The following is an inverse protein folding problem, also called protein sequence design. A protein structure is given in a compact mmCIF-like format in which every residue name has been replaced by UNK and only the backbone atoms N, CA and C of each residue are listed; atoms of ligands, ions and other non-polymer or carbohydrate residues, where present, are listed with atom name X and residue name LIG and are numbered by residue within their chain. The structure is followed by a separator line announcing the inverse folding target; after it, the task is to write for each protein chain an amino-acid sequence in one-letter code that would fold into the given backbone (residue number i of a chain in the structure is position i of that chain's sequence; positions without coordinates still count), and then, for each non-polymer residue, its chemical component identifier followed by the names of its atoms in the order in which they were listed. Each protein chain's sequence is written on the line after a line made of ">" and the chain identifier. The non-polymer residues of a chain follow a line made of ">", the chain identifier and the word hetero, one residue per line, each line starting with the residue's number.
data_IF_885659137114
#
_entry.id   IF_885659137114
#
_cell.length_a   1.000
_cell.length_b   1.000
_cell.length_c   1.000
_cell.angle_alpha   90.00
_cell.angle_beta   90.00
_cell.angle_gamma   90.00
#
_symmetry.space_group_name_H-M   'P 1'
#
loop_
_entity.id
_entity.type
_entity.pdbx_description
1 polymer ?
#
# COMPACT_ATOMS: atom_id res chain seq x y z
N UNK A 1 20.05 -1.20 -10.34
CA UNK A 1 18.96 -0.41 -10.27
C UNK A 1 18.45 0.58 -11.15
N UNK A 2 17.24 0.91 -11.59
CA UNK A 2 16.95 2.03 -12.62
C UNK A 2 17.48 3.42 -12.49
N UNK A 3 17.59 3.56 -10.91
CA UNK A 3 17.66 4.98 -10.35
C UNK A 3 18.90 5.26 -10.11
N UNK A 4 19.52 4.30 -8.99
CA UNK A 4 20.63 4.57 -8.48
C UNK A 4 21.14 2.93 -8.15
N UNK A 5 22.30 2.72 -7.35
CA UNK A 5 23.01 1.69 -6.79
C UNK A 5 23.54 1.48 -5.33
N UNK A 6 24.06 0.59 -5.10
CA UNK A 6 24.88 0.53 -3.53
C UNK A 6 26.45 1.27 -3.30
N UNK A 7 26.57 1.57 -4.56
CA UNK A 7 28.22 2.31 -4.85
C UNK A 7 27.70 3.97 -5.13
N UNK A 8 26.49 4.56 -5.62
CA UNK A 8 25.85 5.66 -5.87
C UNK A 8 26.95 6.47 -4.63
N UNK A 9 26.89 7.51 -4.95
CA UNK A 9 27.61 8.44 -3.68
C UNK A 9 25.97 9.51 -3.02
N UNK A 10 26.03 10.08 -2.21
CA UNK A 10 24.51 10.30 -1.61
C UNK A 10 24.44 11.96 -2.24
N UNK A 11 25.88 12.11 -2.38
CA UNK A 11 25.78 13.55 -3.47
C UNK A 11 25.18 13.34 -4.62
N UNK A 12 25.47 12.46 -5.23
CA UNK A 12 24.95 11.95 -6.54
C UNK A 12 23.52 12.14 -6.96
N UNK A 13 23.30 10.74 -5.83
CA UNK A 13 22.15 10.71 -5.40
C UNK A 13 20.82 11.91 -5.41
N UNK A 14 21.25 12.51 -4.37
CA UNK A 14 20.44 14.07 -3.41
C UNK A 14 20.87 15.14 -4.80
N UNK A 15 21.95 15.19 -5.60
CA UNK A 15 21.66 16.14 -6.78
C UNK A 15 20.61 15.64 -7.97
N UNK A 16 20.68 14.31 -8.20
CA UNK A 16 20.09 13.84 -9.35
C UNK A 16 18.55 13.87 -9.43
N UNK A 17 18.38 13.35 -7.70
CA UNK A 17 16.82 13.25 -7.63
C UNK A 17 16.60 14.23 -5.92
N UNK A 18 16.57 15.35 -6.09
CA UNK A 18 16.17 16.08 -4.83
C UNK A 18 15.25 16.22 -3.92
N UNK A 19 14.55 15.45 -4.52
CA UNK A 19 13.10 14.78 -3.73
C UNK A 19 13.51 13.76 -2.79
N UNK A 20 14.76 13.13 -2.84
CA UNK A 20 15.22 12.15 -2.03
C UNK A 20 16.30 12.77 -0.56
N UNK A 21 16.26 14.06 -0.44
CA UNK A 21 16.89 14.86 0.34
C UNK A 21 16.08 14.94 1.70
N UNK A 22 14.55 14.81 1.78
CA UNK A 22 13.99 14.89 2.77
C UNK A 22 13.99 13.34 3.47
N UNK A 23 13.91 12.12 2.27
CA UNK A 23 13.69 10.78 2.94
C UNK A 23 15.49 10.78 3.85
N UNK A 24 16.32 11.53 3.19
CA UNK A 24 17.93 11.30 3.80
C UNK A 24 17.96 11.94 5.19
N UNK A 25 17.23 13.19 5.60
CA UNK A 25 17.38 13.92 6.42
C UNK A 25 16.37 13.54 7.45
N UNK A 26 15.42 13.24 7.40
CA UNK A 26 14.10 12.51 7.86
C UNK A 26 14.59 10.93 8.62
N UNK A 27 15.79 10.21 8.03
CA UNK A 27 16.27 9.19 8.53
C UNK A 27 17.91 9.17 9.12
N UNK A 28 17.77 10.14 9.66
CA UNK A 28 18.68 10.44 10.73
C UNK A 28 20.28 11.03 9.99
N UNK A 29 19.89 11.41 8.75
CA UNK A 29 21.17 12.09 7.70
C UNK A 29 20.77 13.71 7.62
N UNK A 30 20.05 14.34 8.65
CA UNK A 30 20.26 15.49 9.10
C UNK A 30 20.89 16.77 8.23
N UNK A 31 22.47 16.62 8.16
CA UNK A 31 23.30 16.91 7.26
C UNK A 31 23.03 16.93 5.99
N UNK A 32 21.73 16.42 5.19
CA UNK A 32 21.76 16.51 3.83
C UNK A 32 21.01 17.27 3.78
N UNK A 33 20.56 17.72 4.22
CA UNK A 33 19.07 19.39 4.35
C UNK A 33 20.00 20.49 3.86
N UNK A 34 21.26 20.73 4.68
CA UNK A 34 22.07 21.79 4.08
C UNK A 34 23.36 21.53 3.15
N UNK A 35 23.34 22.44 1.77
CA UNK A 35 23.71 21.98 0.73
C UNK A 35 25.28 22.62 0.86
N UNK A 36 25.62 22.38 1.59
CA UNK A 36 27.55 22.88 1.63
C UNK A 36 28.03 21.53 2.78
N UNK A 37 27.20 21.08 3.83
CA UNK A 37 26.90 19.85 4.61
C UNK A 37 26.80 18.71 3.46
N UNK A 38 25.90 18.54 2.50
CA UNK A 38 25.63 17.50 1.69
C UNK A 38 27.53 17.45 0.68
N UNK A 39 27.54 18.56 0.35
CA UNK A 39 28.44 18.97 -0.87
C UNK A 39 29.69 18.07 0.06
N UNK A 40 29.99 18.31 1.14
CA UNK A 40 31.31 17.65 1.89
C UNK A 40 31.42 16.52 2.04
N UNK A 41 30.27 15.99 2.72
CA UNK A 41 30.01 14.34 3.13
C UNK A 41 29.84 13.56 2.25
N UNK A 42 28.39 14.42 1.13
CA UNK A 42 27.85 13.09 0.46
C UNK A 42 29.10 12.72 -0.78
N UNK A 43 29.89 13.67 -1.12
CA UNK A 43 30.78 12.86 -1.91
C UNK A 43 31.30 12.00 -1.94
N UNK A 44 32.02 11.75 -0.71
CA UNK A 44 32.68 10.62 -0.27
C UNK A 44 32.24 9.37 0.43
N UNK A 45 30.69 9.78 0.69
CA UNK A 45 30.50 8.31 1.51
C UNK A 45 29.54 7.84 0.70
N UNK A 46 29.61 6.46 -0.01
CA UNK A 46 28.42 5.65 -1.06
C UNK A 46 27.15 5.33 0.36
N UNK A 47 26.00 4.78 -0.39
CA UNK A 47 24.96 4.91 -0.37
C UNK A 47 24.38 3.41 0.81
N UNK A 48 25.59 2.28 0.36
CA UNK A 48 25.18 1.57 1.33
C UNK A 48 26.30 1.61 2.36
N UNK A 49 27.31 2.25 2.62
CA UNK A 49 28.01 2.77 3.45
C UNK A 49 27.31 3.76 4.41
N UNK A 50 26.60 4.49 4.07
CA UNK A 50 25.85 5.88 5.06
C UNK A 50 24.75 4.56 5.97
N UNK A 51 24.06 3.71 5.26
CA UNK A 51 22.90 2.65 5.19
C UNK A 51 23.66 1.83 6.51
N UNK A 52 24.87 1.05 6.75
CA UNK A 52 25.14 0.97 7.32
C UNK A 52 26.09 1.19 9.06
N UNK A 53 26.53 2.54 8.57
CA UNK A 53 26.80 2.81 9.61
C UNK A 53 25.75 3.13 10.15
N UNK A 54 23.98 3.79 9.95
CA UNK A 54 23.11 3.91 9.97
C UNK A 54 22.43 2.50 10.92
N UNK A 55 22.76 1.56 10.74
CA UNK A 55 21.98 0.16 10.95
C UNK A 55 20.47 0.63 10.18
N UNK A 56 20.63 0.92 9.18
CA UNK A 56 19.70 0.93 8.34
C UNK A 56 19.23 -0.30 7.52
N UNK A 57 18.38 -0.99 6.70
CA UNK A 57 18.09 -1.50 5.86
C UNK A 57 18.31 -1.41 4.58
N UNK A 58 18.99 -2.05 3.70
CA UNK A 58 19.25 -1.12 2.78
C UNK A 58 18.22 -1.33 1.53
N UNK A 59 17.45 -2.48 1.46
CA UNK A 59 16.46 -2.58 0.66
C UNK A 59 14.83 -1.71 1.16
N UNK A 60 15.33 -1.70 2.19
CA UNK A 60 13.94 -0.74 2.93
C UNK A 60 14.03 0.47 2.58
N UNK A 61 15.33 1.04 2.67
CA UNK A 61 15.61 2.43 2.29
C UNK A 61 15.75 2.81 1.08
N UNK A 62 16.46 1.89 0.41
CA UNK A 62 16.04 2.18 -1.55
C UNK A 62 14.83 1.92 -2.15
N UNK A 63 13.49 1.33 -1.04
CA UNK A 63 12.39 1.56 -1.60
C UNK A 63 11.66 2.62 -1.21
N UNK A 64 12.23 3.24 -0.02
CA UNK A 64 11.62 4.54 0.23
C UNK A 64 12.57 5.87 -0.59
N UNK A 65 13.83 6.06 -1.14
CA UNK A 65 14.48 6.76 -1.81
C UNK A 65 13.50 6.63 -3.39
N UNK A 66 13.04 5.27 -3.91
CA UNK A 66 12.93 5.19 -5.18
C UNK A 66 11.20 5.78 -5.04
N UNK A 67 10.74 5.63 -3.95
CA UNK A 67 9.29 6.36 -3.55
C UNK A 67 9.15 7.46 -4.22
N UNK A 68 10.22 8.48 -3.50
CA UNK A 68 10.36 9.99 -3.51
C UNK A 68 10.39 10.30 -4.82
N UNK A 69 11.38 9.31 -5.75
CA UNK A 69 11.79 9.70 -6.57
C UNK A 69 10.62 9.67 -7.49
N UNK A 70 9.70 8.79 -7.67
CA UNK A 70 8.66 8.20 -8.40
C UNK A 70 7.54 8.85 -8.01
N UNK A 71 7.28 9.71 -6.66
CA UNK A 71 6.36 11.13 -6.42
C UNK A 71 6.78 12.28 -7.11
N UNK A 72 7.78 12.63 -7.01
CA UNK A 72 8.40 13.22 -7.24
C UNK A 72 8.27 13.47 -9.96
N UNK A 73 8.70 12.36 -10.18
CA UNK A 73 8.60 11.95 -11.17
C UNK A 73 7.19 11.86 -11.86
N UNK A 74 6.11 11.99 -11.50
CA UNK A 74 4.90 11.73 -11.38
C UNK A 74 4.40 12.63 -12.26
N UNK A 75 4.97 13.95 -12.07
CA UNK A 75 4.49 15.10 -12.65
C UNK A 75 5.55 15.09 -14.31
N UNK A 76 6.34 14.24 -14.66
CA UNK A 76 6.93 14.30 -15.43
C UNK A 76 7.01 12.68 -16.43
N UNK A 77 6.65 11.90 -15.98
CA UNK A 77 6.22 10.35 -16.24
C UNK A 77 5.52 9.96 -17.07
N UNK A 78 5.08 11.21 -18.12
CA UNK A 78 3.96 11.24 -19.23
C UNK A 78 4.99 10.94 -20.04
N UNK A 79 6.17 10.38 -20.09
CA UNK A 79 7.40 10.07 -20.96
C UNK A 79 7.94 9.26 -21.01
N UNK A 80 7.61 8.53 -20.14
CA UNK A 80 9.01 7.19 -19.63
C UNK A 80 7.65 5.95 -19.30
N UNK A 81 7.10 5.91 -20.38
CA UNK A 81 6.40 4.67 -20.49
C UNK A 81 7.98 3.54 -20.91
N UNK A 82 7.88 2.66 -20.05
CA UNK A 82 8.65 1.55 -20.32
C UNK A 82 8.72 1.45 -21.74
N UNK A 83 10.03 1.48 -22.41
CA UNK A 83 9.47 1.39 -24.09
C UNK A 83 9.51 -0.18 -24.07
N UNK A 84 8.45 -1.20 -24.04
CA UNK A 84 7.64 -1.69 -24.22
C UNK A 84 7.07 -1.43 -25.51
N UNK A 85 7.61 -1.83 -26.81
CA UNK A 85 6.98 -2.09 -27.85
C UNK A 85 6.01 -2.08 -27.74
N UNK A 86 4.44 -1.31 -27.56
CA UNK A 86 2.81 -1.94 -28.04
C UNK A 86 3.08 -2.81 -28.32
N UNK A 87 3.30 -4.21 -28.33
CA UNK A 87 2.98 -4.50 -29.35
C UNK A 87 1.00 -5.16 -29.79
N UNK A 88 1.23 -4.52 -30.73
CA UNK A 88 -0.19 -4.23 -31.44
C UNK A 88 -0.67 -5.19 -32.57
N UNK A 89 -0.20 -6.42 -32.23
CA UNK A 89 -1.08 -8.22 -32.33
C UNK A 89 -2.33 -7.90 -31.66
N UNK A 90 -3.65 -8.06 -32.48
CA UNK A 90 -4.94 -7.88 -31.94
C UNK A 90 -5.17 -9.05 -30.45
N UNK A 91 -4.29 -9.77 -30.82
CA UNK A 91 -4.41 -11.09 -29.70
C UNK A 91 -3.26 -10.66 -28.12
N UNK A 92 -2.70 -9.48 -28.28
CA UNK A 92 -1.72 -9.11 -27.09
C UNK A 92 -2.53 -9.34 -25.72
N UNK A 93 -2.23 -9.42 -24.65
CA UNK A 93 -3.17 -9.48 -23.34
C UNK A 93 -2.41 -7.85 -22.92
N UNK A 94 -3.61 -7.60 -22.33
CA UNK A 94 -3.46 -6.33 -21.42
C UNK A 94 -3.21 -6.08 -19.85
N UNK A 95 -2.11 -6.31 -18.79
CA UNK A 95 -2.18 -6.41 -18.04
C UNK A 95 -1.90 -5.24 -17.33
N UNK A 96 -2.73 -4.82 -16.03
CA UNK A 96 -2.11 -3.48 -15.47
C UNK A 96 -2.18 -3.69 -13.98
N UNK A 97 -1.48 -3.01 -13.35
CA UNK A 97 -1.26 -3.29 -12.19
C UNK A 97 -1.12 -1.94 -10.97
N UNK A 98 -1.66 -1.48 -10.07
CA UNK A 98 -1.58 -0.89 -9.04
C UNK A 98 -1.09 -1.07 -7.98
N UNK A 99 0.49 -0.93 -7.78
CA UNK A 99 1.07 -1.70 -6.60
C UNK A 99 1.66 -1.10 -5.70
N UNK A 100 1.69 -1.02 -4.24
CA UNK A 100 2.07 -0.20 -3.42
C UNK A 100 3.94 -0.20 -3.74
N UNK A 101 4.01 0.65 -3.38
CA UNK A 101 5.48 1.11 -3.96
C UNK A 101 6.74 -0.02 -3.17
N UNK A 102 6.57 -0.58 -2.30
CA UNK A 102 7.54 -1.53 -1.49
C UNK A 102 7.62 -2.81 -2.47
N UNK A 103 6.68 -3.28 -3.01
CA UNK A 103 6.53 -4.87 -4.01
C UNK A 103 6.90 -4.06 -5.78
N UNK A 104 6.22 -2.88 -5.52
CA UNK A 104 6.32 -2.82 -7.30
C UNK A 104 7.48 -3.10 -8.38
N UNK A 105 8.84 -3.05 -7.72
CA UNK A 105 10.06 -3.30 -8.29
C UNK A 105 10.34 -4.83 -8.17
N UNK A 106 10.24 -5.55 -7.14
CA UNK A 106 10.50 -6.99 -7.34
C UNK A 106 9.48 -7.62 -8.07
N UNK A 107 8.36 -7.47 -7.83
CA UNK A 107 7.34 -7.81 -8.64
C UNK A 107 7.48 -7.72 -10.07
N UNK A 108 8.07 -6.39 -10.44
CA UNK A 108 8.19 -6.54 -12.13
C UNK A 108 9.50 -6.93 -12.22
N UNK A 109 10.58 -6.89 -11.51
CA UNK A 109 11.38 -7.79 -12.23
C UNK A 109 10.74 -9.29 -12.10
N UNK A 110 10.06 -9.99 -11.25
CA UNK A 110 9.49 -11.32 -11.43
C UNK A 110 8.94 -11.68 -12.78
N UNK A 111 8.30 -10.69 -12.68
CA UNK A 111 7.45 -10.49 -14.08
C UNK A 111 7.86 -10.48 -15.19
N UNK A 112 8.93 -9.79 -15.49
CA UNK A 112 9.81 -9.74 -17.07
C UNK A 112 10.28 -10.78 -17.37
N UNK A 113 10.92 -11.66 -15.89
CA UNK A 113 11.55 -12.96 -15.92
C UNK A 113 10.75 -13.65 -16.57
N UNK A 114 9.58 -13.86 -15.77
CA UNK A 114 8.41 -14.85 -16.56
C UNK A 114 8.12 -14.39 -17.79
N UNK A 115 7.26 -13.65 -18.03
CA UNK A 115 7.03 -13.15 -19.46
C UNK A 115 8.27 -13.41 -20.80
N UNK A 116 9.40 -13.79 -20.49
CA UNK A 116 10.20 -14.32 -21.39
C UNK A 116 10.59 -15.54 -21.85
N UNK A 117 9.08 -16.39 -21.04
CA UNK A 117 8.89 -18.09 -20.84
C UNK A 117 7.77 -18.06 -21.51
N UNK A 118 7.24 -16.77 -22.03
CA UNK A 118 5.06 -16.90 -22.32
C UNK A 118 5.75 -16.55 -23.97
N UNK A 119 4.83 -17.51 -24.37
CA UNK A 119 4.36 -17.64 -25.96
C UNK A 119 3.94 -16.57 -26.13
N UNK A 120 2.47 -16.00 -25.29
CA UNK A 120 1.02 -15.06 -25.55
C UNK A 120 1.74 -13.49 -25.30
N UNK A 121 2.07 -12.83 -26.27
CA UNK A 121 2.30 -11.49 -26.24
C UNK A 121 1.52 -10.94 -25.39
N UNK A 122 2.05 -9.70 -24.34
CA UNK A 122 1.58 -9.33 -22.61
C UNK A 122 2.08 -7.87 -23.06
N UNK A 123 1.17 -6.55 -22.93
CA UNK A 123 1.37 -5.44 -22.71
C UNK A 123 1.37 -5.38 -21.31
N UNK A 124 1.93 -4.52 -20.73
CA UNK A 124 1.82 -4.75 -19.36
C UNK A 124 2.32 -3.12 -18.59
N UNK A 125 1.40 -2.39 -17.92
CA UNK A 125 1.46 -1.61 -16.96
C UNK A 125 1.73 -1.68 -15.26
N UNK A 126 2.79 -1.62 -14.91
CA UNK A 126 2.49 -2.07 -13.28
C UNK A 126 3.43 -0.66 -12.48
N UNK A 127 2.41 0.07 -12.39
CA UNK A 127 2.58 1.32 -11.99
C UNK A 127 2.46 1.75 -10.25
N UNK A 128 3.18 2.33 -9.71
CA UNK A 128 2.78 2.65 -8.34
C UNK A 128 1.49 3.19 -8.22
N UNK A 129 0.37 3.04 -6.63
CA UNK A 129 -0.63 3.38 -6.52
C UNK A 129 -1.03 4.61 -5.85
N UNK A 130 -0.38 5.12 -5.74
CA UNK A 130 0.32 6.55 -5.72
C UNK A 130 -0.57 7.92 -7.27
N UNK A 131 -0.14 7.18 -8.27
CA UNK A 131 -0.03 8.09 -9.54
C UNK A 131 -1.21 7.20 -10.15
N UNK A 132 -2.03 6.21 -9.54
CA UNK A 132 -2.80 5.49 -10.49
C UNK A 132 -4.23 5.86 -10.37
N UNK A 133 -4.58 6.86 -9.47
CA UNK A 133 -5.75 6.98 -9.74
C UNK A 133 -6.27 7.70 -10.75
N UNK A 134 -5.45 8.83 -11.05
CA UNK A 134 -5.47 9.47 -11.88
C UNK A 134 -5.56 8.80 -13.30
N UNK A 135 -4.75 8.03 -13.15
CA UNK A 135 -4.60 6.80 -14.37
C UNK A 135 -6.05 6.14 -14.41
N UNK A 136 -6.71 5.46 -13.54
CA UNK A 136 -7.89 4.32 -13.48
C UNK A 136 -8.76 5.65 -14.10
N UNK A 137 -9.15 7.06 -13.53
CA UNK A 137 -9.58 8.26 -13.63
C UNK A 137 -9.75 8.16 -15.43
N UNK A 138 -8.65 7.88 -15.99
CA UNK A 138 -8.80 8.72 -17.76
C UNK A 138 -9.29 7.30 -18.38
N UNK A 139 -8.76 5.70 -18.11
CA UNK A 139 -8.69 4.78 -18.69
C UNK A 139 -10.04 3.89 -18.22
N UNK A 140 -10.48 4.08 -16.98
CA UNK A 140 -11.60 3.47 -16.17
C UNK A 140 -13.15 3.87 -16.32
N UNK A 141 -13.01 5.29 -16.09
CA UNK A 141 -13.85 6.15 -15.77
C UNK A 141 -14.57 6.33 -16.72
N UNK A 142 -15.63 6.22 -17.16
CA UNK A 142 -16.11 6.35 -18.75
C UNK A 142 -16.30 5.52 -19.46
N UNK A 143 -15.69 4.11 -18.86
CA UNK A 143 -15.56 2.94 -20.16
C UNK A 143 -17.02 2.51 -20.11
N UNK A 144 -17.76 2.54 -20.77
CA UNK A 144 -18.91 1.60 -20.77
C UNK A 144 -18.81 -0.12 -21.16
N UNK A 145 -17.98 -0.19 -22.37
CA UNK A 145 -17.41 -1.36 -22.94
C UNK A 145 -16.53 -2.31 -22.14
N UNK A 146 -16.68 -3.83 -21.33
CA UNK A 146 -15.98 -4.43 -21.02
C UNK A 146 -14.77 -4.71 -21.81
N UNK A 147 -15.03 -4.59 -22.75
CA UNK A 147 -13.83 -5.35 -23.77
C UNK A 147 -12.83 -3.85 -23.56
N UNK A 148 -12.91 -3.19 -24.02
CA UNK A 148 -12.02 -1.97 -23.45
C UNK A 148 -11.07 -1.59 -22.22
N UNK A 149 -11.87 -2.53 -21.18
CA UNK A 149 -11.02 -2.56 -19.93
C UNK A 149 -9.58 -3.73 -20.09
N UNK A 150 -8.33 -3.44 -19.42
CA UNK A 150 -7.67 -3.93 -19.05
C UNK A 150 -7.78 -5.71 -19.24
N UNK A 151 -7.21 -6.57 -19.29
CA UNK A 151 -7.67 -8.17 -19.52
C UNK A 151 -7.67 -8.63 -18.01
N UNK A 152 -6.28 -8.46 -17.60
CA UNK A 152 -5.95 -8.53 -15.81
C UNK A 152 -5.43 -7.44 -15.57
N UNK A 153 -5.98 -7.10 -13.96
CA UNK A 153 -6.14 -5.44 -13.16
C UNK A 153 -5.96 -6.79 -11.55
N UNK A 154 -4.70 -5.67 -11.54
CA UNK A 154 -4.19 -5.77 -9.50
C UNK A 154 -4.12 -4.64 -9.08
N UNK A 155 -4.96 -4.31 -8.03
CA UNK A 155 -4.28 -2.94 -7.00
C UNK A 155 -4.97 -3.61 -6.02
N UNK A 156 -4.48 -2.63 -4.53
CA UNK A 156 -4.87 -2.96 -3.37
C UNK A 156 -5.91 -1.66 -3.29
N UNK A 157 -7.12 -1.74 -2.31
CA UNK A 157 -7.88 -0.88 -1.87
C UNK A 157 -9.83 -1.67 -2.34
N UNK A 158 -10.70 -0.64 -2.14
CA UNK A 158 -11.85 -0.86 -2.10
C UNK A 158 -12.46 0.32 -3.41
N UNK A 159 -12.30 1.50 -3.66
CA UNK A 159 -12.62 2.30 -4.17
C UNK A 159 -12.85 2.27 -5.45
N UNK A 160 -11.91 1.67 -6.20
CA UNK A 160 -11.58 1.52 -7.87
C UNK A 160 -12.59 0.23 -8.04
N UNK A 161 -12.61 -1.11 -6.87
CA UNK A 161 -12.90 -1.84 -7.48
C UNK A 161 -15.11 -1.86 -7.35
N UNK A 162 -15.47 -1.06 -6.35
CA UNK A 162 -16.44 -1.39 -5.83
C UNK A 162 -17.02 -0.16 -6.10
N UNK A 163 -16.58 1.23 -6.73
CA UNK A 163 -17.18 2.40 -7.33
C UNK A 163 -17.73 1.99 -8.67
N UNK A 164 -19.07 2.35 -8.62
CA UNK A 164 -20.17 2.02 -9.69
C UNK A 164 -19.35 3.26 -11.04
N UNK A 165 -18.88 4.11 -11.21
CA UNK A 165 -18.32 4.92 -12.10
C UNK A 165 -16.97 3.98 -12.50
N UNK A 166 -16.87 3.44 -11.99
CA UNK A 166 -15.33 2.47 -12.25
C UNK A 166 -16.04 1.33 -12.90
N UNK A 167 -14.58 0.43 -12.53
CA UNK A 167 -14.69 -0.95 -12.40
C UNK A 167 -16.49 -1.71 -11.63
N UNK A 168 -16.78 -1.40 -10.79
CA UNK A 168 -17.98 -1.21 -9.75
C UNK A 168 -19.17 -1.96 -10.64
N UNK A 169 -19.18 -0.70 -11.72
CA UNK A 169 -20.12 -1.03 -13.06
C UNK A 169 -20.19 -2.29 -13.56
N UNK A 170 -19.41 -3.25 -13.59
CA UNK A 170 -18.83 -4.39 -14.70
C UNK A 170 -19.43 -5.51 -13.99
N UNK A 171 -19.42 -5.18 -12.22
CA UNK A 171 -19.49 -6.44 -11.40
C UNK A 171 -21.12 -7.54 -11.83
N UNK A 172 -22.13 -6.71 -11.55
CA UNK A 172 -23.40 -7.66 -12.61
C UNK A 172 -23.53 -8.17 -13.86
N UNK A 173 -21.93 -7.21 -14.88
CA UNK A 173 -22.06 -8.60 -15.80
C UNK A 173 -21.38 -9.58 -16.02
N UNK A 174 -20.66 -10.11 -14.82
CA UNK A 174 -19.90 -11.30 -14.86
C UNK A 174 -18.55 -11.65 -15.41
N UNK A 175 -17.86 -10.15 -15.73
CA UNK A 175 -16.91 -9.82 -16.78
C UNK A 175 -16.08 -10.85 -16.18
N UNK A 176 -15.75 -10.54 -14.76
CA UNK A 176 -14.26 -11.32 -14.00
C UNK A 176 -15.18 -12.83 -13.47
N UNK A 177 -14.01 -13.20 -13.46
CA UNK A 177 -13.67 -14.61 -12.75
C UNK A 177 -12.18 -14.90 -12.20
N UNK A 178 -12.27 -15.41 -10.79
CA UNK A 178 -11.44 -15.93 -9.61
C UNK A 178 -10.69 -17.15 -10.46
N UNK A 179 -9.90 -17.44 -11.08
CA UNK A 179 -9.27 -18.73 -11.39
C UNK A 179 -8.42 -19.38 -10.62
N UNK A 180 -7.30 -18.59 -9.42
CA UNK A 180 -6.27 -18.65 -8.64
C UNK A 180 -6.19 -20.19 -8.19
N UNK A 181 -7.54 -21.21 -8.43
CA UNK A 181 -7.43 -22.55 -7.41
C UNK A 181 -6.89 -22.29 -6.30
N UNK A 182 -7.03 -21.00 -5.91
CA UNK A 182 -6.49 -21.19 -4.02
C UNK A 182 -7.85 -21.42 -3.30
N UNK A 183 -7.96 -22.61 -2.99
CA UNK A 183 -9.11 -23.43 -2.50
C UNK A 183 -8.74 -22.83 -0.74
N UNK A 184 -8.21 -22.99 -0.54
CA UNK A 184 -7.40 -22.92 1.10
C UNK A 184 -6.43 -21.31 0.71
N UNK A 185 -6.38 -21.04 2.12
CA UNK A 185 -5.75 -19.58 2.52
C UNK A 185 -4.93 -20.00 3.31
N UNK A 186 -3.90 -19.07 3.54
CA UNK A 186 -2.69 -19.12 4.64
C UNK A 186 -2.88 -18.90 6.55
N UNK A 187 -2.67 -20.09 6.65
CA UNK A 187 -3.13 -20.07 8.29
C UNK A 187 -3.13 -18.59 8.89
N UNK A 188 -2.52 -18.10 8.52
CA UNK A 188 -3.06 -16.43 9.30
C UNK A 188 -4.24 -15.92 8.92
N UNK A 189 -4.97 -16.51 8.34
CA UNK A 189 -6.32 -15.76 8.10
C UNK A 189 -7.51 -16.82 8.20
N UNK A 190 -6.51 -17.35 9.37
CA UNK A 190 -8.26 -18.56 9.87
C UNK A 190 -9.27 -17.63 10.73
N UNK A 191 -10.31 -18.47 10.13
CA UNK A 191 -11.49 -17.57 10.84
C UNK A 191 -11.88 -16.60 9.86
N UNK A 192 -11.47 -15.94 8.96
CA UNK A 192 -11.60 -14.74 8.28
C UNK A 192 -11.75 -15.44 6.60
N UNK A 193 -13.18 -14.82 6.06
CA UNK A 193 -13.85 -15.51 4.53
C UNK A 193 -13.18 -14.23 3.78
N UNK A 194 -11.92 -14.60 3.22
CA UNK A 194 -11.22 -13.89 2.10
C UNK A 194 -11.92 -14.01 1.06
N UNK A 195 -11.57 -15.45 0.69
CA UNK A 195 -12.61 -15.57 -0.83
C UNK A 195 -13.75 -15.51 -1.48
N UNK A 196 -14.04 -14.68 -2.11
CA UNK A 196 -15.24 -13.91 -2.84
C UNK A 196 -16.34 -14.94 -3.52
N UNK A 197 -17.33 -15.15 -2.83
CA UNK A 197 -18.55 -16.12 -3.00
C UNK A 197 -18.94 -16.29 -4.45
N UNK A 198 -18.67 -15.20 -4.48
CA UNK A 198 -19.56 -14.95 -6.34
C UNK A 198 -18.58 -15.51 -7.42
N UNK A 199 -16.80 -15.57 -6.66
CA UNK A 199 -16.30 -16.06 -7.41
C UNK A 199 -15.32 -14.66 -8.19
N UNK A 200 -15.56 -13.38 -8.33
CA UNK A 200 -15.26 -12.20 -9.54
C UNK A 200 -13.82 -12.21 -8.82
N UNK A 201 -13.32 -12.10 -7.92
CA UNK A 201 -12.31 -11.26 -7.03
C UNK A 201 -11.58 -12.05 -6.59
N UNK A 202 -10.04 -12.21 -7.29
CA UNK A 202 -9.25 -13.04 -6.65
C UNK A 202 -8.25 -11.80 -5.37
N UNK A 203 -8.15 -12.45 -4.27
CA UNK A 203 -7.40 -11.76 -3.05
C UNK A 203 -5.81 -12.67 -2.94
N UNK A 204 -4.83 -11.89 -3.51
CA UNK A 204 -3.33 -12.25 -3.53
C UNK A 204 -2.53 -11.93 -2.16
N UNK A 205 -2.83 -10.70 -1.43
CA UNK A 205 -2.40 -10.22 -0.59
C UNK A 205 -3.41 -9.19 0.54
N UNK A 206 -2.97 -8.48 1.54
CA UNK A 206 -3.16 -7.88 1.90
C UNK A 206 -2.66 -6.51 2.52
N UNK A 207 -2.55 -5.38 3.02
CA UNK A 207 -2.19 -4.61 3.69
C UNK A 207 -2.43 -4.39 4.94
N UNK A 208 -1.76 -4.32 6.18
CA UNK A 208 -2.30 -4.37 7.52
C UNK A 208 -2.02 -2.68 7.58
N UNK A 209 -2.81 -2.27 8.49
CA UNK A 209 -3.20 -1.21 9.15
C UNK A 209 -2.51 -1.17 10.49
N UNK A 210 -1.57 -0.92 11.41
CA UNK A 210 -0.67 -0.79 12.61
C UNK A 210 -0.25 0.29 13.20
N UNK A 211 -0.61 0.51 14.80
CA UNK A 211 -0.15 1.45 15.51
C UNK A 211 1.28 1.45 15.31
N UNK A 212 1.88 2.42 15.40
CA UNK A 212 3.20 3.11 15.80
C UNK A 212 2.90 4.24 16.62
N UNK A 213 3.62 4.22 18.02
CA UNK A 213 3.15 4.87 18.96
C UNK A 213 4.76 5.26 19.74
N UNK A 214 3.88 6.68 19.94
CA UNK A 214 5.50 7.80 20.36
C UNK A 214 5.11 7.42 22.43
N UNK A 215 6.05 6.86 22.83
CA UNK A 215 6.15 6.65 24.27
C UNK A 215 6.50 7.69 24.79
N UNK A 216 6.99 8.62 24.50
CA UNK A 216 7.33 9.82 25.00
C UNK A 216 6.20 11.24 24.93
N UNK A 217 5.14 10.65 23.99
CA UNK A 217 3.79 11.73 24.08
C UNK A 217 2.79 11.01 24.89
N UNK A 218 2.84 9.72 25.58
CA UNK A 218 2.05 9.30 25.90
C UNK A 218 1.57 10.03 27.44
N UNK A 219 2.11 11.21 28.13
CA UNK A 219 2.11 11.75 29.11
C UNK A 219 1.28 11.10 30.24
N UNK A 220 1.46 9.41 30.48
CA UNK A 220 1.05 9.10 32.09
C UNK A 220 -0.36 8.50 31.13
N UNK A 221 -0.64 8.50 30.01
CA UNK A 221 -1.85 7.62 29.58
C UNK A 221 -1.32 6.09 29.15
N UNK A 222 -2.40 5.37 29.24
CA UNK A 222 -1.89 3.43 29.17
C UNK A 222 -1.58 3.77 27.43
N UNK A 223 -1.17 2.94 27.18
CA UNK A 223 -0.70 2.25 25.61
C UNK A 223 -1.81 2.39 25.08
N UNK A 224 -2.46 2.89 23.99
CA UNK A 224 -3.60 2.16 23.29
C UNK A 224 -3.12 0.87 22.61
N UNK A 225 -4.01 -0.09 22.57
CA UNK A 225 -3.93 -1.43 22.16
C UNK A 225 -5.41 -1.93 21.23
N UNK A 226 -5.96 -1.06 20.91
CA UNK A 226 -7.12 -1.65 20.03
C UNK A 226 -7.48 0.14 19.31
N UNK A 227 -8.78 -0.30 18.46
CA UNK A 227 -8.85 0.85 17.71
C UNK A 227 -10.02 1.70 18.66
N UNK A 228 -10.52 0.94 19.19
CA UNK A 228 -11.42 1.62 20.41
C UNK A 228 -10.57 2.58 21.24
N UNK A 229 -9.59 1.93 21.76
CA UNK A 229 -8.54 3.57 22.85
C UNK A 229 -7.94 4.30 22.25
N UNK A 230 -7.83 4.27 20.86
CA UNK A 230 -7.58 5.15 20.02
C UNK A 230 -8.54 6.58 19.41
N UNK A 231 -9.81 6.07 19.69
CA UNK A 231 -10.97 6.39 19.85
C UNK A 231 -11.59 7.10 21.31
N UNK A 232 -10.87 7.16 22.14
CA UNK A 232 -11.59 7.77 23.49
C UNK A 232 -10.76 9.30 23.58
N UNK A 233 -12.01 9.89 24.17
CA UNK A 233 -11.30 11.80 24.47
C UNK A 233 -10.06 11.74 24.49
N UNK A 234 -9.31 11.07 25.45
CA UNK A 234 -7.69 11.37 26.00
C UNK A 234 -7.15 11.22 24.28
N UNK A 235 -7.40 10.75 23.22
CA UNK A 235 -6.96 10.51 21.78
C UNK A 235 -7.37 11.27 21.16
N UNK A 236 -8.20 13.11 21.73
CA UNK A 236 -8.76 13.83 20.84
C UNK A 236 -7.50 14.70 20.27
N UNK A 237 -7.25 15.17 18.96
CA UNK A 237 -5.90 15.62 18.26
C UNK A 237 -4.82 15.08 18.96
N UNK A 238 -4.61 13.44 18.32
CA UNK A 238 -3.63 13.21 19.21
C UNK A 238 -3.15 11.84 18.08
N UNK A 239 -3.69 11.70 17.42
CA UNK A 239 -3.53 10.83 16.20
C UNK A 239 -2.79 11.06 15.00
N UNK A 240 -2.12 10.14 14.23
CA UNK A 240 -2.01 10.61 12.63
C UNK A 240 -2.35 9.69 11.80
N UNK A 241 -2.85 10.11 10.76
CA UNK A 241 -3.88 9.23 9.70
C UNK A 241 -3.00 9.01 9.04
N UNK A 242 -3.32 7.84 7.96
CA UNK A 242 -2.70 8.49 6.69
C UNK A 242 -3.52 8.77 4.99
N UNK A 243 -4.43 9.52 5.35
CA UNK A 243 -5.53 10.15 4.76
C UNK A 243 -5.22 10.81 3.47
N UNK A 244 -4.21 10.78 3.06
CA UNK A 244 -3.80 10.50 1.86
C UNK A 244 -3.69 9.62 1.23
N UNK A 245 -3.45 7.96 1.60
CA UNK A 245 -3.21 6.99 1.34
C UNK A 245 -4.56 6.53 1.15
N UNK A 246 -5.47 6.85 0.41
CA UNK A 246 -6.85 5.86 0.10
C UNK A 246 -6.91 4.65 0.46
N UNK A 247 -6.05 4.11 -0.49
CA UNK A 247 -6.38 2.53 -0.28
C UNK A 247 -6.26 1.67 0.98
N UNK A 248 -5.61 2.33 1.66
CA UNK A 248 -5.54 1.87 3.43
C UNK A 248 -6.38 2.94 4.56
N UNK A 249 -6.39 3.89 4.22
CA UNK A 249 -7.70 5.18 4.89
C UNK A 249 -9.09 5.34 4.80
N UNK A 250 -10.02 4.04 3.09
CA UNK A 250 -10.93 4.06 2.69
C UNK A 250 -11.23 2.70 3.83
N UNK A 251 -10.23 1.43 4.12
CA UNK A 251 -10.22 0.72 4.47
C UNK A 251 -10.16 0.45 5.67
N UNK A 252 -9.80 1.61 6.33
CA UNK A 252 -10.08 2.00 7.70
C UNK A 252 -11.55 2.51 8.11
N UNK A 253 -11.48 3.57 7.31
CA UNK A 253 -13.18 4.03 7.38
C UNK A 253 -14.17 2.85 7.81
N UNK A 254 -14.18 2.15 6.40
CA UNK A 254 -15.40 1.42 5.99
C UNK A 254 -15.16 0.36 7.54
N UNK A 255 -13.97 -0.12 7.89
CA UNK A 255 -14.25 -1.41 9.17
C UNK A 255 -14.81 -0.54 10.87
N UNK A 256 -13.90 1.17 10.76
CA UNK A 256 -14.40 1.51 11.73
C UNK A 256 -15.88 1.72 11.64
N UNK A 257 -16.57 2.13 10.46
CA UNK A 257 -18.12 1.62 10.41
C UNK A 257 -18.64 0.85 10.72
N UNK A 258 -18.09 0.07 10.14
CA UNK A 258 -18.92 -1.56 10.27
C UNK A 258 -18.76 -1.84 11.52
N UNK A 259 -17.63 -1.46 12.46
CA UNK A 259 -17.64 -1.75 14.06
C UNK A 259 -18.54 -0.92 15.00
N UNK A 260 -18.11 0.28 14.57
CA UNK A 260 -18.17 1.40 15.60
C UNK A 260 -19.24 1.89 15.29
N UNK A 261 -20.09 2.34 13.63
CA UNK A 261 -20.94 3.21 13.47
C UNK A 261 -20.68 4.27 13.18
N UNK A 262 -21.18 5.44 12.38
CA UNK A 262 -21.03 6.70 12.72
C UNK A 262 -20.30 7.55 13.62
N UNK A 263 -20.83 6.96 15.15
CA UNK A 263 -20.30 7.55 15.93
C UNK A 263 -18.27 7.13 16.00
N UNK A 264 -18.26 5.82 15.64
CA UNK A 264 -16.89 5.53 15.64
C UNK A 264 -16.31 6.83 14.40
N UNK A 265 -16.30 6.55 13.49
CA UNK A 265 -16.07 7.51 12.55
C UNK A 265 -15.86 8.85 13.01
N UNK A 266 -16.65 9.26 13.98
CA UNK A 266 -16.76 10.69 13.82
C UNK A 266 -15.68 10.92 15.33
N UNK A 267 -15.17 10.06 16.31
CA UNK A 267 -14.37 10.18 17.12
C UNK A 267 -12.94 9.60 16.22
N UNK A 268 -12.67 9.08 15.66
CA UNK A 268 -11.67 9.11 14.88
C UNK A 268 -11.48 10.26 13.98
N UNK A 269 -12.56 10.90 13.27
CA UNK A 269 -12.05 12.48 13.33
C UNK A 269 -11.38 13.34 14.04
N UNK A 270 -12.40 13.43 15.13
CA UNK A 270 -12.09 13.94 16.40
C UNK A 270 -10.10 13.75 16.73
N UNK A 271 -10.04 12.64 17.08
CA UNK A 271 -8.83 11.90 17.25
C UNK A 271 -7.69 12.58 16.44
N UNK A 272 -8.17 12.77 14.87
CA UNK A 272 -6.52 13.66 13.98
C UNK A 272 -5.94 14.76 14.65
N UNK A 273 -5.10 14.69 14.50
CA UNK A 273 -3.39 15.35 15.04
C UNK A 273 -3.41 15.99 13.47
N UNK A 274 -2.41 15.48 12.29
CA UNK A 274 -2.02 15.58 11.21
C UNK A 274 -2.52 14.45 9.95
N UNK A 275 -2.90 15.01 9.31
CA UNK A 275 -2.92 14.18 7.82
C UNK A 275 -1.52 13.92 7.37
N UNK A 276 -0.48 12.69 7.60
CA UNK A 276 0.25 12.15 6.93
C UNK A 276 0.90 11.04 6.31
N UNK A 277 2.21 11.23 5.22
CA UNK A 277 2.52 10.23 4.47
C UNK A 277 2.97 9.28 5.09
N UNK A 278 2.78 8.53 5.08
CA UNK A 278 3.61 6.74 6.03
C UNK A 278 5.20 6.98 6.03
N UNK A 279 5.92 7.50 4.76
CA UNK A 279 7.78 7.47 5.28
C UNK A 279 7.31 8.80 6.35
N UNK A 280 6.59 9.95 6.53
CA UNK A 280 7.08 10.98 7.32
C UNK A 280 6.42 10.34 9.21
N UNK A 281 5.64 9.77 8.77
CA UNK A 281 5.37 9.07 10.16
C UNK A 281 6.00 8.24 11.27
N UNK A 282 6.25 7.56 10.22
CA UNK A 282 7.95 6.66 11.53
C UNK A 282 8.58 7.73 12.04
N UNK A 283 8.43 8.76 11.88
CA UNK A 283 9.66 10.08 12.42
C UNK A 283 8.85 10.99 12.87
N UNK A 284 7.62 10.78 13.26
CA UNK A 284 6.74 11.67 14.41
C UNK A 284 7.36 12.00 15.46
N UNK A 285 8.24 11.31 15.41
CA UNK A 285 8.94 11.83 17.07
C UNK A 285 9.73 13.13 17.02
N UNK A 286 10.28 13.36 15.87
CA UNK A 286 11.13 14.17 15.44
C UNK A 286 10.51 15.49 14.97
N UNK A 287 9.08 15.85 14.81
CA UNK A 287 8.56 16.74 14.45
C UNK A 287 9.01 18.02 15.47
N UNK A 288 8.82 18.95 14.71
CA UNK A 288 8.97 20.58 15.73
C UNK A 288 7.60 21.17 15.81
N UNK A 289 7.00 20.89 15.96
CA UNK A 289 5.36 21.11 15.88
C UNK A 289 4.81 20.14 16.88
N UNK A 290 3.42 20.05 17.18
CA UNK A 290 2.89 18.94 17.90
C UNK A 290 2.96 17.71 17.22
N UNK A 291 3.48 16.73 18.18
CA UNK A 291 3.55 15.35 17.98
C UNK A 291 2.21 14.18 18.35
N UNK A 292 2.41 13.38 17.27
CA UNK A 292 1.07 12.34 17.68
C UNK A 292 1.61 11.50 18.59
N UNK A 293 0.79 10.84 19.48
CA UNK A 293 0.68 9.70 20.53
C UNK A 293 0.81 8.70 19.31
N UNK A 294 0.05 8.43 18.70
CA UNK A 294 -0.54 7.20 17.81
C UNK A 294 -0.61 8.24 16.29
N UNK A 295 0.37 6.62 15.37
CA UNK A 295 0.44 7.15 14.09
C UNK A 295 -0.35 5.59 13.09
N UNK A 296 -1.30 5.99 12.46
CA UNK A 296 -1.61 4.54 11.75
C UNK A 296 -1.02 4.44 10.90
N UNK A 297 -0.47 3.52 10.31
CA UNK A 297 0.27 3.21 8.90
C UNK A 297 0.46 1.57 8.52
N UNK A 298 0.53 1.40 7.21
CA UNK A 298 1.26 0.33 6.95
C UNK A 298 2.14 -0.55 7.49
N UNK A 299 1.37 -1.45 7.44
CA UNK A 299 2.62 -2.59 8.53
C UNK A 299 4.21 -2.44 8.45
N UNK A 300 4.21 -2.38 6.75
CA UNK A 300 5.65 -2.42 6.06
C UNK A 300 6.70 -1.28 6.55
N UNK A 301 6.11 -0.20 7.02
CA UNK A 301 7.14 0.97 7.95
C UNK A 301 7.10 0.90 9.22
N UNK A 302 6.92 -0.73 9.85
CA UNK A 302 7.44 -0.33 11.09
C UNK A 302 9.10 -1.04 10.81
N UNK A 303 9.17 -1.37 9.63
CA UNK A 303 10.99 -2.20 9.51
C UNK A 303 11.68 -0.92 9.74
N UNK A 304 11.29 0.80 9.77
CA UNK A 304 12.69 1.34 10.13
C UNK A 304 12.74 1.95 11.56
N UNK A 305 11.60 1.33 12.29
CA UNK A 305 11.42 1.40 13.99
C UNK A 305 12.39 1.20 14.45
N UNK A 306 13.31 1.80 14.87
CA UNK A 306 14.66 1.49 16.27
C UNK A 306 14.14 0.76 17.21
N UNK A 307 14.55 -0.47 17.45
CA UNK A 307 14.87 -1.05 19.33
C UNK A 307 14.97 -0.16 19.95
N UNK A 308 14.78 -0.11 21.10
CA UNK A 308 14.90 0.35 22.13
C UNK A 308 14.80 1.90 22.02
N UNK A 309 14.27 2.30 21.08
CA UNK A 309 13.94 4.27 21.09
C UNK A 309 12.19 4.14 21.36
N UNK A 310 12.16 5.86 21.61
CA UNK A 310 10.34 6.14 21.60
C UNK A 310 9.38 5.89 20.80
N UNK A 311 9.43 4.95 20.27
CA UNK A 311 8.83 4.03 18.96
C UNK A 311 8.36 3.46 19.18
N UNK A 312 7.32 2.64 19.13
CA UNK A 312 6.84 1.27 19.26
C UNK A 312 5.97 0.63 18.39
N UNK A 313 5.97 0.12 17.78
CA UNK A 313 4.80 -0.74 16.96
C UNK A 313 4.04 -1.80 17.82
N UNK A 314 2.53 -1.61 17.35
CA UNK A 314 1.93 -2.03 18.32
C UNK A 314 0.55 -3.03 17.11
N UNK A 315 0.35 -4.48 17.26
CA UNK A 315 -0.25 -4.37 16.25
C UNK A 315 -1.90 -5.29 17.15
N UNK A 316 -2.99 -4.24 16.69
CA UNK A 316 -4.08 -3.91 17.70
C UNK A 316 -4.72 -5.16 17.81
N UNK A 317 -5.02 -5.61 18.78
CA UNK A 317 -5.38 -6.52 19.82
C UNK A 317 -6.41 -6.98 19.04
N UNK A 318 -7.78 -6.00 18.95
CA UNK A 318 -8.68 -6.24 18.00
C UNK A 318 -8.66 -6.55 16.72
N UNK A 319 -7.36 -6.47 15.98
CA UNK A 319 -7.23 -6.81 14.55
C UNK A 319 -6.25 -6.07 13.77
N UNK A 320 -5.56 -5.91 13.04
CA UNK A 320 -4.80 -5.23 11.96
C UNK A 320 -6.13 -5.00 10.97
N UNK A 321 -6.55 -3.56 10.74
CA UNK A 321 -7.40 -3.80 9.22
C UNK A 321 -6.79 -3.98 8.21
N UNK A 322 -7.28 -4.81 7.44
CA UNK A 322 -6.58 -4.72 6.01
C UNK A 322 -7.09 -4.21 5.29
N UNK A 323 -6.47 -3.50 4.00
CA UNK A 323 -7.19 -2.80 2.51
C UNK A 323 -6.72 -4.60 2.36
N UNK A 324 -7.42 -5.14 1.13
CA UNK A 324 -6.53 -6.43 0.39
C UNK A 324 -6.36 -5.91 -1.14
N UNK A 325 -5.55 -6.73 -1.78
CA UNK A 325 -5.12 -6.40 -3.02
C UNK A 325 -5.76 -7.19 -4.29
N UNK A 326 -6.09 -6.98 -4.49
CA UNK A 326 -6.91 -8.12 -5.55
C UNK A 326 -6.61 -7.94 -7.07
N UNK A 327 -6.93 -9.34 -7.15
CA UNK A 327 -6.67 -9.59 -8.60
C UNK A 327 -8.20 -9.83 -9.84
N UNK A 328 -8.00 -8.93 -10.65
CA UNK A 328 -9.42 -9.11 -11.57
C UNK A 328 -9.20 -9.95 -12.94
N UNK A 329 -9.32 -11.06 -13.19
CA UNK A 329 -9.17 -11.55 -14.67
C UNK A 329 -10.94 -11.61 -15.42
N UNK A 330 -10.20 -10.91 -16.72
CA UNK A 330 -11.40 -11.29 -17.88
C UNK A 330 -12.26 -12.72 -17.86
N UNK A 331 -13.20 -12.51 -17.75
CA UNK A 331 -13.68 -14.34 -18.05
C UNK A 331 -13.23 -14.65 -19.24
N UNK A 332 -13.58 -13.96 -20.78
CA UNK A 332 -13.81 -14.06 -21.80
C UNK A 332 -12.12 -14.38 -22.02
N UNK A 333 -10.78 -14.10 -21.54
CA UNK A 333 -9.89 -14.23 -21.86
C UNK A 333 -9.17 -15.15 -20.71
N UNK A 334 -9.95 -16.20 -19.95
CA UNK A 334 -9.22 -16.66 -18.93
C UNK A 334 -8.29 -17.85 -19.54
N UNK A 335 -8.49 -18.55 -20.82
CA UNK A 335 -7.52 -19.34 -21.35
C UNK A 335 -5.77 -18.81 -21.35
N UNK A 336 -5.95 -17.89 -22.21
CA UNK A 336 -4.45 -17.40 -22.24
C UNK A 336 -4.42 -16.27 -21.36
N UNK A 337 -5.00 -15.71 -20.07
CA UNK A 337 -4.87 -15.46 -18.87
C UNK A 337 -4.25 -16.48 -17.92
N UNK A 338 -4.49 -17.37 -18.00
CA UNK A 338 -4.09 -18.57 -16.78
C UNK A 338 -2.91 -18.52 -16.37
N UNK A 339 -1.65 -18.61 -17.37
CA UNK A 339 -0.99 -18.71 -16.90
C UNK A 339 -0.22 -17.39 -16.07
N UNK A 340 -0.72 -16.39 -16.44
CA UNK A 340 -0.50 -14.88 -15.97
C UNK A 340 -1.15 -14.60 -14.62
N UNK A 341 -2.28 -15.53 -14.41
CA UNK A 341 -2.84 -15.84 -12.88
C UNK A 341 -2.36 -16.66 -12.30
N UNK A 342 -2.03 -17.57 -12.26
CA UNK A 342 -0.95 -18.92 -12.13
C UNK A 342 0.36 -18.03 -11.50
N UNK A 343 0.63 -17.33 -12.19
CA UNK A 343 2.29 -16.53 -11.66
C UNK A 343 1.76 -15.87 -10.46
N UNK A 344 0.80 -14.39 -10.31
CA UNK A 344 0.61 -13.94 -9.82
C UNK A 344 -0.22 -14.53 -8.05
N UNK A 345 -0.89 -15.54 -8.49
CA UNK A 345 -1.14 -15.95 -7.15
C UNK A 345 -0.17 -17.49 -7.04
N UNK A 346 1.25 -17.49 -6.95
CA UNK A 346 2.69 -18.37 -7.08
C UNK A 346 2.83 -17.81 -5.49
N UNK A 347 3.54 -18.63 -5.41
CA UNK A 347 4.68 -18.62 -3.88
C UNK A 347 5.53 -17.60 -4.27
N UNK A 348 6.09 -17.34 -5.68
CA UNK A 348 6.72 -16.36 -6.08
C UNK A 348 6.60 -14.94 -5.51
N UNK A 349 5.41 -14.92 -5.67
CA UNK A 349 4.64 -13.43 -5.85
C UNK A 349 4.22 -13.08 -4.67
N UNK A 350 3.60 -14.33 -3.54
CA UNK A 350 3.66 -14.32 -2.62
C UNK A 350 4.82 -13.62 -1.27
N UNK A 351 5.71 -14.62 -1.65
CA UNK A 351 7.52 -14.11 -0.87
C UNK A 351 7.64 -12.68 -1.51
N UNK A 352 7.40 -12.26 -2.51
CA UNK A 352 7.69 -10.94 -2.59
C UNK A 352 6.72 -9.78 -1.86
N UNK A 353 5.41 -10.05 -1.69
CA UNK A 353 3.90 -8.89 -1.01
C UNK A 353 4.88 -9.50 -0.04
N UNK A 354 5.05 -10.80 1.09
CA UNK A 354 5.38 -10.99 2.24
C UNK A 354 6.85 -10.27 2.68
N UNK A 355 7.94 -10.72 2.12
CA UNK A 355 9.12 -10.69 2.98
C UNK A 355 10.16 -9.27 1.79
N UNK A 356 9.78 -8.42 1.10
CA UNK A 356 9.62 -7.14 0.18
C UNK A 356 8.73 -6.00 1.15
N UNK A 357 7.32 -6.54 0.94
CA UNK A 357 6.75 -5.25 1.06
C UNK A 357 5.96 -5.74 2.71
N UNK A 358 6.17 -6.43 3.62
CA UNK A 358 5.66 -6.96 4.96
C UNK A 358 3.70 -6.99 4.49
N UNK A 359 3.60 -7.50 3.41
CA UNK A 359 2.04 -7.78 2.80
C UNK A 359 1.90 -9.17 3.17
N UNK A 360 0.95 -9.38 3.97
CA UNK A 360 0.66 -10.96 4.19
C UNK A 360 0.25 -11.58 3.06
N UNK A 361 0.87 -12.40 2.40
CA UNK A 361 -0.13 -13.06 1.25
C UNK A 361 -0.70 -14.08 1.53
N UNK A 362 -1.88 -14.31 0.88
CA UNK A 362 -2.74 -15.46 1.44
C UNK A 362 -2.57 -17.04 0.59
N UNK A 363 -1.02 -16.82 0.19
CA UNK A 363 -1.15 -17.98 -0.50
C UNK A 363 -0.28 -19.19 0.87
N UNK A 364 -1.05 -20.14 0.54
CA UNK A 364 -1.19 -21.44 1.85
C UNK A 364 0.21 -21.58 2.62
N UNK A 365 1.25 -21.38 1.21
CA UNK A 365 3.19 -21.89 1.45
C UNK A 365 3.69 -20.63 2.53
N UNK A 366 3.22 -19.83 1.68
CA UNK A 366 3.90 -18.55 2.47
C UNK A 366 4.42 -18.45 3.95
N UNK A 367 5.33 -18.42 4.61
CA UNK A 367 5.63 -18.20 5.86
C UNK A 367 5.74 -16.49 5.96
N UNK A 368 4.67 -15.90 5.97
CA UNK A 368 4.35 -14.27 6.28
C UNK A 368 5.65 -14.26 7.77
N UNK A 369 6.06 -14.36 8.13
CA UNK A 369 6.99 -13.95 9.30
C UNK A 369 5.91 -13.26 10.44
N UNK A 370 4.65 -13.31 10.76
CA UNK A 370 3.89 -12.73 11.28
C UNK A 370 3.47 -13.49 12.47
N UNK A 371 3.53 -13.31 13.82
CA UNK A 371 2.89 -14.25 14.62
C UNK A 371 1.51 -14.75 14.52
N UNK A 372 1.03 -15.82 14.67
CA UNK A 372 -0.52 -16.62 14.53
C UNK A 372 -1.65 -16.03 15.55
N UNK A 373 -0.92 -15.62 16.87
CA UNK A 373 -2.24 -15.12 17.41
C UNK A 373 -2.18 -13.25 16.76
N UNK A 374 -1.36 -12.46 15.84
CA UNK A 374 -2.18 -11.55 15.42
C UNK A 374 -2.92 -11.45 14.78
N UNK A 375 -4.32 -10.86 15.16
CA UNK A 375 -5.69 -10.90 14.29
C UNK A 375 -5.98 -9.79 13.46
N UNK A 376 -6.41 -9.93 12.17
CA UNK A 376 -7.06 -9.21 11.49
C UNK A 376 -8.02 -8.92 11.61
N UNK A 377 -8.91 -7.51 10.71
CA UNK A 377 -9.80 -7.30 10.78
C UNK A 377 -10.79 -6.95 9.47
N UNK A 378 -11.35 -7.81 8.91
CA UNK A 378 -11.82 -7.82 7.33
C UNK A 378 -13.41 -7.17 7.43
N UNK A 379 -13.30 -6.52 6.25
CA UNK A 379 -14.41 -6.39 6.20
C UNK A 379 -15.98 -7.38 5.83
N UNK A 380 -15.35 -8.26 5.37
CA UNK A 380 -16.06 -9.36 5.16
C UNK A 380 -17.15 -9.17 3.70
N UNK A 381 -17.38 -10.68 2.68
CA UNK A 381 -17.79 -9.91 1.70
C UNK A 381 -19.01 -10.04 2.02
N UNK A 382 -20.03 -10.49 2.90
CA UNK A 382 -21.74 -9.93 2.85
C UNK A 382 -21.73 -8.50 3.17
N UNK A 383 -20.70 -7.88 4.20
CA UNK A 383 -20.82 -6.83 4.45
C UNK A 383 -20.75 -6.32 2.72
N UNK A 384 -19.59 -6.51 2.27
CA UNK A 384 -19.56 -5.63 1.33
C UNK A 384 -20.88 -5.80 -0.06
N UNK A 385 -21.26 -6.81 -0.20
CA UNK A 385 -22.18 -6.70 -1.12
C UNK A 385 -23.61 -6.86 -0.73
N UNK A 386 -23.92 -6.73 0.58
CA UNK A 386 -25.15 -5.98 1.47
C UNK A 386 -24.93 -4.78 1.44
N UNK A 387 -23.93 -3.46 0.66
CA UNK A 387 -24.13 -2.35 0.81
C UNK A 387 -23.64 -2.10 -0.11
N UNK A 388 -23.65 -0.66 -0.73
CA UNK A 388 -23.06 0.66 -1.64
C UNK A 388 -21.83 1.07 -0.80
N UNK A 389 -20.99 0.19 -1.23
CA UNK A 389 -19.11 0.07 -0.46
C UNK A 389 -18.65 1.85 -0.90
N UNK A 390 -19.16 2.12 -2.11
CA UNK A 390 -18.72 3.94 -2.42
C UNK A 390 -19.52 4.83 -1.71
N UNK A 391 -20.67 4.68 -2.00
CA UNK A 391 -21.54 5.81 -0.77
C UNK A 391 -21.41 5.73 0.51
N UNK A 392 -21.08 4.33 1.01
CA UNK A 392 -20.57 4.55 2.33
C UNK A 392 -19.43 5.06 2.50
N UNK A 393 -18.20 4.86 1.38
CA UNK A 393 -16.82 5.75 1.85
C UNK A 393 -17.22 7.43 1.48
N UNK A 394 -18.18 8.01 0.92
CA UNK A 394 -18.29 9.37 0.42
C UNK A 394 -18.86 9.54 2.42
N UNK A 395 -19.82 8.93 3.12
CA UNK A 395 -20.61 8.86 3.66
C UNK A 395 -19.95 9.06 5.01
N UNK A 396 -18.50 8.34 5.02
CA UNK A 396 -17.46 7.83 5.72
C UNK A 396 -16.98 9.43 6.18
N UNK A 397 -16.32 9.65 4.69
CA UNK A 397 -15.34 11.05 4.40
C UNK A 397 -15.94 12.23 5.15
N UNK A 398 -17.40 12.17 4.54
CA UNK A 398 -17.89 13.81 5.14
C UNK A 398 -18.55 13.59 6.83
N UNK A 399 -18.09 12.46 7.58
CA UNK A 399 -18.57 12.15 8.85
C UNK A 399 -16.88 13.17 9.48
N UNK A 400 -15.85 11.94 8.66
CA UNK A 400 -14.69 12.34 9.14
C UNK A 400 -14.45 13.80 8.95
N UNK A 401 -14.41 13.91 7.93
CA UNK A 401 -13.80 15.39 7.72
C UNK A 401 -14.79 16.62 8.67
N UNK A 402 -15.79 16.56 8.90
CA UNK A 402 -16.68 17.54 9.51
C UNK A 402 -16.36 17.42 11.06
N UNK A 403 -15.59 16.26 11.93
CA UNK A 403 -15.64 15.95 12.98
C UNK A 403 -13.82 16.16 12.73
N UNK A 404 -13.21 16.35 12.11
CA UNK A 404 -11.68 17.29 12.05
C UNK A 404 -11.93 18.81 12.16
N UNK A 405 -13.28 19.30 11.91
CA UNK A 405 -13.13 21.12 11.81
C UNK A 405 -13.65 21.43 13.15
N UNK A 406 -14.27 20.16 14.25
CA UNK A 406 -14.53 20.76 15.96
C UNK A 406 -13.51 20.62 16.69
#
# INVERSE_FOLDING_TARGET
>A
MKYFDKNTTLWELTEKYPETIPVFSSNGFSKMEDKEQRAKLGKAIKLEMALMIKQIDYATFSSLLIQAIEQNDAEIDVTLATSNKVNTAEEALNVVGLLPCPVRIPLLEQFNAFLKGLDTPVNHELKAASIGLDWVEKNVKGVTDAKKLPDLFISAGFDMFFDEEMIGKFKRQNVFEDTTKLDTFNSLFDGLNLKDPRGHYAMIGVVPAVFLINRDELDGRELPVTWEDIMKSEFEKRVSLPVGDFDLFNGILLNIYKHYGEEGVTKLGRSLLHSMHPSQMVKSNRLKTEKPIVTIMPYFFTKVVKAGGPMVAVWPEDGAIISPIFMLAKKEKIQSLQPIVDFFASEIVGKVLSHSGLFPSVHPDIDNRIPLENKFMWLDWDYIYSNDISALIKKCEVLFNKATEG
#
